data_IF_018603740568
#
_entry.id   IF_018603740568
#
_cell.length_a   1.000
_cell.length_b   1.000
_cell.length_c   1.000
_cell.angle_alpha   90.00
_cell.angle_beta   90.00
_cell.angle_gamma   90.00
#
_symmetry.space_group_name_H-M   'P 1'
#
loop_
_entity.id
_entity.type
_entity.pdbx_description
1 polymer ?
#
# COMPACT_ATOMS: atom_id res chain seq x y z
N UNK A 1 7.37 -5.05 -0.83
CA UNK A 1 6.63 -5.01 -1.01
C UNK A 1 7.53 -3.69 -1.61
N UNK A 2 6.37 -3.09 -2.42
CA UNK A 2 6.36 -2.08 -3.23
C UNK A 2 5.51 -0.73 -2.87
N UNK A 3 5.96 -0.08 -2.77
CA UNK A 3 5.19 1.20 -2.41
C UNK A 3 5.02 2.05 -3.70
N UNK A 4 3.87 2.52 -3.66
CA UNK A 4 3.20 3.33 -4.96
C UNK A 4 2.87 4.84 -4.56
N UNK A 5 4.17 5.64 -5.10
CA UNK A 5 3.65 7.06 -4.69
C UNK A 5 3.40 8.42 -5.89
N UNK A 6 2.30 8.89 -5.28
CA UNK A 6 2.13 9.70 -6.76
C UNK A 6 0.80 10.24 -5.72
N UNK A 7 -0.33 11.18 -6.86
CA UNK A 7 -1.60 11.30 -6.21
C UNK A 7 -2.22 10.06 -6.27
N UNK A 8 -3.37 10.51 -5.30
CA UNK A 8 -4.21 9.54 -5.09
C UNK A 8 -4.80 8.87 -6.51
N UNK A 9 -5.44 9.13 -7.28
CA UNK A 9 -6.29 8.35 -8.54
C UNK A 9 -4.84 7.94 -9.11
N UNK A 10 -3.76 8.75 -9.10
CA UNK A 10 -2.74 7.98 -9.94
C UNK A 10 -2.19 6.24 -9.48
N UNK A 11 -2.11 6.43 -7.81
CA UNK A 11 -1.86 5.66 -7.33
C UNK A 11 -2.76 4.24 -7.04
N UNK A 12 -4.38 4.79 -6.88
CA UNK A 12 -5.10 3.57 -7.36
C UNK A 12 -4.86 2.90 -8.58
N UNK A 13 -4.80 3.64 -9.36
CA UNK A 13 -4.93 3.28 -10.93
C UNK A 13 -3.39 2.32 -11.01
N UNK A 14 -2.28 2.53 -10.69
CA UNK A 14 -1.30 1.91 -10.74
C UNK A 14 -1.15 0.58 -9.69
N UNK A 15 -1.71 0.83 -8.78
CA UNK A 15 -2.18 -0.53 -7.78
C UNK A 15 -3.00 -1.83 -8.80
N UNK A 16 -4.04 -0.88 -8.91
CA UNK A 16 -4.90 -2.08 -9.68
C UNK A 16 -4.30 -2.48 -11.47
N UNK A 17 -3.15 -1.62 -11.73
CA UNK A 17 -2.60 -2.59 -13.03
C UNK A 17 -1.65 -3.38 -12.59
N UNK A 18 -0.99 -3.01 -11.76
CA UNK A 18 0.47 -4.31 -11.11
C UNK A 18 -0.23 -5.36 -10.35
N UNK A 19 -1.66 -4.79 -9.61
CA UNK A 19 -2.71 -6.29 -9.16
C UNK A 19 -2.60 -7.24 -10.25
N UNK A 20 -3.60 -6.98 -11.16
CA UNK A 20 -3.97 -7.25 -12.66
C UNK A 20 -2.29 -8.21 -12.99
N UNK A 21 -1.23 -7.34 -13.07
CA UNK A 21 -0.03 -8.13 -13.33
C UNK A 21 0.75 -9.27 -12.92
N UNK A 22 0.27 -9.11 -11.70
CA UNK A 22 1.33 -10.70 -10.91
C UNK A 22 0.19 -11.27 -11.02
N UNK A 23 -1.04 -10.99 -10.41
CA UNK A 23 -2.17 -12.00 -10.63
C UNK A 23 -2.35 -13.33 -12.11
N UNK A 24 -2.27 -11.94 -13.18
CA UNK A 24 -1.76 -12.53 -14.44
C UNK A 24 -0.34 -13.72 -14.31
N UNK A 25 0.75 -13.53 -13.34
CA UNK A 25 1.72 -14.60 -13.17
C UNK A 25 1.84 -15.39 -12.37
N UNK A 26 -0.03 -15.60 -11.75
CA UNK A 26 -0.01 -16.71 -10.55
C UNK A 26 1.02 -16.07 -9.37
N UNK A 27 0.99 -14.89 -9.02
CA UNK A 27 1.00 -14.12 -7.79
C UNK A 27 0.16 -14.25 -6.78
N UNK A 28 0.30 -14.27 -5.82
CA UNK A 28 -0.78 -13.49 -4.95
C UNK A 28 -0.45 -12.47 -4.44
N UNK A 29 -1.26 -11.63 -4.35
CA UNK A 29 -0.89 -10.42 -4.21
C UNK A 29 -1.78 -9.83 -3.11
N UNK A 30 -1.15 -8.90 -2.22
CA UNK A 30 -1.50 -8.29 -0.73
C UNK A 30 -1.68 -6.85 -1.00
N UNK A 31 -3.02 -5.65 -0.80
CA UNK A 31 -2.79 -4.81 -0.88
C UNK A 31 -3.02 -3.95 0.16
N UNK A 32 -2.09 -2.85 0.78
CA UNK A 32 -2.44 -2.17 1.61
C UNK A 32 -3.01 -0.51 1.25
N UNK A 33 -4.16 -0.63 1.62
CA UNK A 33 -5.17 0.36 1.49
C UNK A 33 -5.44 1.11 2.46
N UNK A 34 -6.16 2.34 1.88
CA UNK A 34 -6.37 3.52 3.11
C UNK A 34 -8.47 2.97 3.13
N UNK A 35 -8.92 3.62 3.86
CA UNK A 35 -10.39 3.70 3.73
C UNK A 35 -11.02 4.31 3.01
N UNK A 36 -10.35 5.28 2.12
CA UNK A 36 -10.77 6.14 1.21
C UNK A 36 -10.90 5.35 -0.29
N UNK A 37 -9.99 4.51 -0.29
CA UNK A 37 -9.60 3.84 -1.56
C UNK A 37 -9.92 2.08 -1.51
N UNK A 38 -10.24 1.37 -0.31
CA UNK A 38 -10.51 0.11 0.00
C UNK A 38 -11.38 -0.57 -0.82
N UNK A 39 -12.37 -0.46 -1.43
CA UNK A 39 -13.16 -0.47 -2.15
C UNK A 39 -12.88 -0.48 -3.92
N UNK A 40 -12.07 -0.15 -4.03
CA UNK A 40 -11.78 0.25 -5.51
C UNK A 40 -10.69 -1.22 -5.89
N UNK A 41 -10.28 -1.90 -4.78
CA UNK A 41 -9.36 -3.06 -5.25
C UNK A 41 -9.96 -4.45 -5.63
N UNK A 42 -9.42 -5.13 -5.94
CA UNK A 42 -9.39 -6.49 -5.98
C UNK A 42 -8.36 -7.00 -5.92
N UNK A 43 -7.93 -8.45 -4.83
CA UNK A 43 -6.82 -9.19 -4.60
C UNK A 43 -7.11 -10.29 -4.02
N UNK A 44 -5.33 -11.11 -3.56
CA UNK A 44 -5.80 -11.92 -2.66
C UNK A 44 -6.24 -11.68 -0.86
N UNK A 45 -5.54 -10.47 -0.60
CA UNK A 45 -5.45 -9.90 0.47
C UNK A 45 -5.60 -8.67 0.95
N UNK A 46 -6.54 -7.94 0.84
CA UNK A 46 -6.57 -6.30 0.83
C UNK A 46 -6.91 -5.99 2.38
N UNK A 47 -5.81 -5.51 2.87
CA UNK A 47 -6.38 -4.43 4.42
C UNK A 47 -6.37 -2.82 4.05
N UNK A 48 -7.24 -2.26 5.20
CA UNK A 48 -7.00 -1.12 5.19
C UNK A 48 -6.26 -0.28 6.18
N UNK A 49 -5.49 0.53 6.26
CA UNK A 49 -4.18 1.43 7.20
C UNK A 49 -5.08 1.94 8.11
N UNK A 50 -6.41 2.34 7.71
CA UNK A 50 -7.13 3.80 8.08
C UNK A 50 -7.45 4.91 7.04
N UNK A 51 -8.21 5.47 7.66
CA UNK A 51 -8.42 6.47 6.67
C UNK A 51 -6.92 7.72 6.60
N UNK A 52 -6.56 8.42 4.96
CA UNK A 52 -5.29 8.97 4.89
C UNK A 52 -5.83 10.16 5.78
N UNK A 53 -6.61 10.58 5.82
CA UNK A 53 -7.03 11.66 7.01
C UNK A 53 -6.75 11.94 7.93
N UNK A 54 -6.07 10.63 8.73
CA UNK A 54 -5.98 10.34 9.98
C UNK A 54 -4.76 9.41 10.16
N UNK A 55 -3.59 10.51 9.74
CA UNK A 55 -2.43 9.72 9.89
C UNK A 55 -1.90 9.32 11.29
N UNK A 56 -2.31 9.42 12.24
CA UNK A 56 -1.85 8.83 13.34
C UNK A 56 -2.60 7.49 13.43
N UNK A 57 -3.89 7.22 12.92
CA UNK A 57 -3.82 5.84 13.08
C UNK A 57 -3.29 4.91 12.16
N UNK A 58 -2.83 5.60 10.67
CA UNK A 58 -2.21 4.69 9.82
C UNK A 58 -0.65 4.62 10.37
N UNK A 59 -0.06 5.58 10.87
CA UNK A 59 1.54 4.96 11.50
C UNK A 59 1.18 4.04 12.87
N UNK A 60 0.03 3.51 13.02
CA UNK A 60 -0.06 2.66 13.99
C UNK A 60 -0.23 2.09 13.53
N UNK A 61 -1.40 1.53 13.07
CA UNK A 61 -1.27 0.31 12.30
C UNK A 61 -0.35 -0.75 11.19
N UNK A 62 0.22 0.83 10.64
CA UNK A 62 1.26 0.53 9.70
C UNK A 62 1.79 -1.19 9.99
N UNK A 63 2.83 -1.27 10.57
CA UNK A 63 3.74 -2.78 11.05
C UNK A 63 3.14 -3.70 11.27
N UNK A 64 1.66 -3.69 11.94
CA UNK A 64 0.40 -4.38 12.46
C UNK A 64 0.18 -5.27 10.97
N UNK A 65 -0.46 -4.49 10.45
CA UNK A 65 -0.64 -4.67 8.88
C UNK A 65 0.44 -5.30 8.08
N UNK A 66 1.52 -4.82 8.01
CA UNK A 66 2.72 -5.51 6.93
C UNK A 66 2.83 -6.82 7.48
N UNK A 67 2.59 -7.43 8.55
CA UNK A 67 2.81 -8.50 9.16
C UNK A 67 1.78 -9.32 9.38
N UNK A 68 0.50 -8.88 9.29
CA UNK A 68 -0.66 -9.62 9.01
C UNK A 68 -0.84 -10.24 7.24
N UNK A 69 -0.24 -8.90 6.66
CA UNK A 69 -0.62 -9.22 5.08
C UNK A 69 0.63 -10.00 4.60
N UNK A 70 1.77 -10.19 5.08
CA UNK A 70 3.17 -10.99 5.02
C UNK A 70 3.09 -12.63 5.15
N UNK A 71 2.08 -12.71 6.85
CA UNK A 71 1.76 -13.80 7.14
C UNK A 71 0.75 -14.72 6.32
N UNK A 72 0.35 -14.17 5.54
CA UNK A 72 -0.86 -14.94 4.52
C UNK A 72 0.05 -15.83 3.43
N UNK A 73 1.06 -15.42 3.29
CA UNK A 73 1.86 -16.09 2.39
C UNK A 73 1.92 -15.75 0.80
N UNK A 74 1.49 -13.96 0.57
CA UNK A 74 1.29 -13.14 -0.39
C UNK A 74 2.99 -13.04 -1.27
N UNK A 75 3.02 -13.46 -2.66
CA UNK A 75 4.12 -13.05 -3.01
C UNK A 75 5.16 -11.89 -3.31
N UNK A 76 3.77 -10.97 -3.53
CA UNK A 76 3.89 -9.59 -3.46
C UNK A 76 2.73 -8.53 -2.79
N UNK A 77 3.49 -7.42 -2.12
CA UNK A 77 2.70 -6.89 -1.09
C UNK A 77 3.07 -4.95 -2.21
N UNK A 78 1.46 -4.62 -2.10
CA UNK A 78 1.27 -3.47 -2.95
C UNK A 78 1.12 -2.21 -1.85
N UNK A 79 1.79 -1.43 -1.37
CA UNK A 79 1.09 -0.57 -0.46
C UNK A 79 0.94 1.25 -1.43
N UNK A 80 -0.08 1.77 -0.58
CA UNK A 80 -0.61 3.43 -1.11
C UNK A 80 0.71 4.24 -0.55
N UNK A 81 0.73 5.28 -0.93
CA UNK A 81 1.44 6.22 -0.62
C UNK A 81 0.31 7.32 0.57
N UNK A 82 1.11 7.88 1.11
CA UNK A 82 0.55 9.12 1.93
C UNK A 82 1.04 10.60 1.77
N UNK A 83 0.11 11.40 2.25
CA UNK A 83 0.77 12.76 2.13
C UNK A 83 2.36 12.91 2.71
N UNK A 84 2.74 13.42 2.33
CA UNK A 84 4.52 13.55 3.01
C UNK A 84 4.43 14.99 4.08
N UNK A 85 3.40 15.48 4.13
CA UNK A 85 3.35 16.69 5.47
C UNK A 85 3.20 16.15 6.81
N UNK A 86 3.67 16.95 7.95
CA UNK A 86 3.71 16.52 9.11
C UNK A 86 3.96 15.34 9.62
N UNK A 87 2.94 14.24 9.92
CA UNK A 87 3.58 12.82 10.39
C UNK A 87 3.14 12.12 9.09
N UNK A 88 2.50 12.82 8.22
CA UNK A 88 2.78 11.59 6.45
C UNK A 88 4.21 11.43 6.59
N UNK A 89 5.08 12.47 6.82
CA UNK A 89 6.23 12.35 6.62
C UNK A 89 7.43 11.14 6.87
N UNK A 90 6.94 11.03 8.47
CA UNK A 90 7.17 9.54 9.12
C UNK A 90 6.78 8.37 8.82
N UNK A 91 5.24 8.49 8.51
CA UNK A 91 4.08 7.43 7.49
C UNK A 91 5.60 6.75 6.16
N UNK A 92 5.74 7.87 5.48
CA UNK A 92 6.28 7.37 4.29
C UNK A 92 7.89 7.44 4.46
N UNK A 93 8.50 8.02 5.48
CA UNK A 93 9.90 6.91 5.88
C UNK A 93 9.97 5.60 5.58
N UNK A 94 8.95 5.53 7.07
CA UNK A 94 8.49 4.03 7.17
C UNK A 94 8.42 2.85 6.16
N UNK A 95 7.35 3.44 4.95
CA UNK A 95 6.87 2.86 4.32
C UNK A 95 7.97 2.64 3.57
N UNK A 96 9.03 3.62 3.10
CA UNK A 96 10.07 3.44 2.17
C UNK A 96 11.10 2.49 2.57
N UNK A 97 11.21 2.44 4.17
CA UNK A 97 12.57 1.50 4.50
C UNK A 97 11.60 0.15 4.24
N UNK A 98 10.62 -0.10 4.38
CA UNK A 98 9.70 -1.65 4.51
C UNK A 98 10.09 -2.15 3.63
N UNK A 99 9.72 -0.95 2.51
CA UNK A 99 9.85 -1.63 1.08
C UNK A 99 11.05 -1.60 0.42
N UNK A 100 12.31 -1.42 1.29
CA UNK A 100 13.33 -1.38 0.64
C UNK A 100 14.05 -0.36 -0.56
N UNK A 101 13.45 0.55 -0.42
CA UNK A 101 13.10 2.13 -1.38
C UNK A 101 12.72 1.71 -3.01
N UNK A 102 11.90 0.44 -2.86
CA UNK A 102 11.28 -0.45 -4.13
C UNK A 102 10.13 0.82 -4.29
N UNK A 103 10.31 1.97 -4.83
CA UNK A 103 9.45 2.77 -5.09
C UNK A 103 8.85 3.08 -6.41
N UNK A 104 7.40 2.70 -6.72
CA UNK A 104 6.92 3.02 -8.34
C UNK A 104 6.09 4.90 -8.14
N UNK A 105 6.74 5.36 -9.22
CA UNK A 105 5.97 6.68 -9.46
C UNK A 105 5.06 6.50 -10.35
N UNK A 106 3.65 7.05 -9.49
CA UNK A 106 2.72 6.82 -10.19
C UNK A 106 2.10 7.97 -11.56
N UNK A 107 2.38 8.06 -12.63
CA UNK A 107 2.36 9.33 -13.12
C UNK A 107 1.85 9.41 -14.57
#
# INVERSE_FOLDING_TARGET
>A
VLLVEGNIQDVVNKIKELSKYYVSKNMAVGILATDETYSSYVGHVIKSLGSRFNLSVVARNLFRLLREVDSQGVDVILAESVSTEGLGLAVMNRLRKASCYRIIKAS
#
